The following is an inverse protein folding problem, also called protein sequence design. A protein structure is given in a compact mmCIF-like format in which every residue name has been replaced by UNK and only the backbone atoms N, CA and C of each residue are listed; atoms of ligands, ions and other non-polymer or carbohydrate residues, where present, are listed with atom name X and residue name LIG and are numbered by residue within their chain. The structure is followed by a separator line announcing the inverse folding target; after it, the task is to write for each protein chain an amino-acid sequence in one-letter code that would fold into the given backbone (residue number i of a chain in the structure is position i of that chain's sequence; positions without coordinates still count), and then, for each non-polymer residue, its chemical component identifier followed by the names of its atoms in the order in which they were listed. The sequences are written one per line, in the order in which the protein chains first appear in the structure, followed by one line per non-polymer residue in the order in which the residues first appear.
data_IF_756860226672
#
_entry.id   IF_756860226672
#
_cell.length_a   1.000
_cell.length_b   1.000
_cell.length_c   1.000
_cell.angle_alpha   90.00
_cell.angle_beta   90.00
_cell.angle_gamma   90.00
#
_symmetry.space_group_name_H-M   'P 1'
#
loop_
_entity.id
_entity.type
_entity.pdbx_description
1 polymer ?
#
# COMPACT_ATOMS: atom_id res chain seq x y z
N UNK A 1 21.13 4.33 6.08
CA UNK A 1 19.87 4.63 7.10
C UNK A 1 19.78 5.98 7.77
N UNK A 2 19.57 7.25 7.15
CA UNK A 2 19.92 8.72 7.61
C UNK A 2 18.72 9.62 7.80
N UNK A 3 18.32 10.20 8.53
CA UNK A 3 17.40 11.20 8.83
C UNK A 3 15.86 10.49 9.22
N UNK A 4 15.90 9.48 10.40
CA UNK A 4 14.54 9.30 11.05
C UNK A 4 14.45 10.46 11.66
N UNK A 5 13.21 11.52 11.22
CA UNK A 5 13.13 12.55 12.13
C UNK A 5 12.29 11.66 13.30
N UNK A 6 12.61 11.94 14.75
CA UNK A 6 12.38 11.55 15.74
C UNK A 6 10.90 11.97 15.76
N UNK A 7 9.74 12.20 15.36
CA UNK A 7 8.87 12.52 15.75
C UNK A 7 7.84 11.45 16.29
N UNK A 8 7.31 12.20 17.73
CA UNK A 8 6.88 11.45 18.78
C UNK A 8 5.65 10.94 17.90
N UNK A 9 5.23 9.36 18.49
CA UNK A 9 3.82 9.11 17.90
C UNK A 9 2.88 9.74 18.36
N UNK A 10 2.61 10.69 19.38
CA UNK A 10 1.40 11.51 19.62
C UNK A 10 1.14 12.58 19.03
N UNK A 11 2.45 13.21 18.56
CA UNK A 11 2.22 14.60 17.95
C UNK A 11 1.70 14.00 16.23
N UNK A 12 2.35 12.62 15.91
CA UNK A 12 1.45 12.39 14.58
C UNK A 12 -0.13 12.28 14.56
N UNK A 13 -0.70 11.93 15.83
CA UNK A 13 -2.21 11.56 16.30
C UNK A 13 -2.37 12.48 16.48
N UNK A 14 -2.08 14.14 16.61
CA UNK A 14 -2.97 15.32 17.26
C UNK A 14 -2.58 15.71 15.94
N UNK A 15 -1.98 15.45 14.66
CA UNK A 15 -1.88 16.03 13.69
C UNK A 15 -2.99 15.53 12.27
N UNK A 16 -3.53 14.12 13.10
CA UNK A 16 -4.07 13.60 12.28
C UNK A 16 -5.79 13.63 12.39
N UNK A 17 -6.51 13.42 11.39
CA UNK A 17 -7.59 13.72 10.99
C UNK A 17 -8.44 13.63 12.18
N UNK A 18 -9.62 14.54 12.91
CA UNK A 18 -9.96 14.44 13.97
C UNK A 18 -11.21 13.00 14.40
N UNK A 19 -11.87 12.92 12.95
CA UNK A 19 -12.48 11.30 13.19
C UNK A 19 -11.47 10.32 13.14
N UNK A 20 -10.56 10.61 13.04
CA UNK A 20 -9.53 9.01 13.46
C UNK A 20 -8.59 9.12 15.04
N UNK A 21 -8.20 10.27 15.30
CA UNK A 21 -7.67 10.28 16.46
C UNK A 21 -8.07 9.41 17.58
N UNK A 22 -9.43 8.96 17.99
CA UNK A 22 -9.89 8.19 19.01
C UNK A 22 -9.30 7.09 18.48
N UNK A 23 -9.57 6.38 17.04
CA UNK A 23 -8.90 5.11 17.02
C UNK A 23 -7.76 4.49 16.74
N UNK A 24 -6.89 6.06 16.16
CA UNK A 24 -5.49 5.62 16.52
C UNK A 24 -4.92 5.64 17.93
N UNK A 25 -5.44 6.44 18.92
CA UNK A 25 -5.28 6.06 20.03
C UNK A 25 -5.24 4.90 21.14
N UNK A 26 -6.33 4.20 20.08
CA UNK A 26 -7.09 3.01 20.86
C UNK A 26 -5.97 1.72 19.80
N UNK A 27 -5.61 1.61 19.14
CA UNK A 27 -4.67 1.13 18.02
C UNK A 27 -3.03 1.00 18.47
N UNK A 28 -2.92 2.48 18.74
CA UNK A 28 -1.29 2.60 19.57
C UNK A 28 -1.45 2.14 20.87
N UNK A 29 -2.66 2.04 21.49
CA UNK A 29 -2.45 1.08 23.45
C UNK A 29 -2.57 -0.50 22.72
N UNK A 30 -3.19 -0.93 21.82
CA UNK A 30 -2.63 -2.35 21.58
C UNK A 30 -1.47 -3.08 21.10
N UNK A 31 -0.90 -2.08 20.58
CA UNK A 31 0.58 -2.18 19.78
C UNK A 31 1.58 -1.62 21.13
N UNK A 32 1.10 -1.69 22.41
CA UNK A 32 2.15 -1.06 23.24
C UNK A 32 2.58 0.48 23.54
N UNK A 33 2.06 0.94 23.10
CA UNK A 33 2.00 2.69 22.61
C UNK A 33 3.51 2.81 22.86
N UNK A 34 3.83 2.84 21.47
CA UNK A 34 5.44 2.90 20.79
C UNK A 34 6.09 4.74 20.52
N UNK A 35 6.67 4.98 21.63
CA UNK A 35 6.70 6.37 21.69
C UNK A 35 7.28 7.31 20.51
N UNK A 36 7.84 7.16 19.59
CA UNK A 36 8.43 7.08 18.63
C UNK A 36 8.00 6.62 17.21
N UNK A 37 8.38 7.24 15.59
CA UNK A 37 8.38 6.31 15.05
C UNK A 37 9.38 5.25 14.83
N UNK A 38 10.58 5.21 15.41
CA UNK A 38 12.06 4.35 15.72
C UNK A 38 11.02 3.22 16.02
N UNK A 39 10.75 3.73 17.65
CA UNK A 39 10.15 2.50 18.34
C UNK A 39 9.12 1.70 17.47
N UNK A 40 7.93 2.58 16.75
CA UNK A 40 7.05 1.91 15.80
C UNK A 40 7.48 0.84 14.82
N UNK A 41 8.26 1.72 14.01
CA UNK A 41 8.72 0.49 12.90
C UNK A 41 9.73 0.04 13.29
N UNK A 42 10.14 -0.92 14.23
CA UNK A 42 11.18 -1.69 15.03
C UNK A 42 9.83 -2.73 15.21
N UNK A 43 8.96 -2.38 15.82
CA UNK A 43 8.12 -3.29 15.84
C UNK A 43 6.61 -4.03 15.25
N UNK A 44 6.84 -3.12 14.21
CA UNK A 44 6.23 -3.17 12.77
C UNK A 44 7.20 -4.44 12.25
N UNK A 45 7.88 -3.71 11.80
CA UNK A 45 8.63 -5.29 11.10
C UNK A 45 9.11 -6.37 12.11
N UNK A 46 8.82 -6.31 13.19
CA UNK A 46 9.01 -7.07 14.10
C UNK A 46 7.80 -7.90 14.06
N UNK A 47 6.91 -7.68 13.65
CA UNK A 47 5.14 -8.08 13.73
C UNK A 47 5.27 -8.78 12.46
N UNK A 48 5.73 -8.27 11.19
CA UNK A 48 5.79 -8.44 9.83
C UNK A 48 6.43 -9.59 9.73
N UNK A 49 7.86 -10.04 10.07
CA UNK A 49 9.06 -10.74 10.10
C UNK A 49 8.23 -12.36 10.75
N UNK A 50 7.24 -12.34 11.86
CA UNK A 50 7.06 -13.22 12.61
C UNK A 50 5.66 -13.33 12.50
N UNK A 51 5.11 -12.68 11.13
CA UNK A 51 3.65 -12.94 10.66
C UNK A 51 2.43 -12.74 12.00
N UNK A 52 2.78 -11.75 12.62
CA UNK A 52 2.13 -12.39 13.82
C UNK A 52 0.60 -11.34 13.18
N UNK A 53 -0.59 -11.51 14.25
CA UNK A 53 -1.83 -10.42 14.18
C UNK A 53 -1.68 -8.89 14.23
N UNK A 54 -0.84 -8.90 15.24
CA UNK A 54 -0.67 -7.35 15.30
C UNK A 54 -0.24 -6.74 14.20
N UNK A 55 0.37 -6.95 13.32
CA UNK A 55 0.67 -6.67 11.54
C UNK A 55 -0.53 -5.48 11.19
N UNK A 56 -1.81 -6.44 11.35
CA UNK A 56 -2.55 -5.40 10.94
C UNK A 56 -3.35 -4.70 11.53
N UNK A 57 -2.67 -3.93 13.02
CA UNK A 57 -2.81 -3.01 13.81
C UNK A 57 -2.07 -2.16 13.40
N UNK A 58 -1.13 -2.26 13.24
CA UNK A 58 0.00 -1.54 12.56
C UNK A 58 -0.22 -0.90 11.00
N UNK A 59 -0.38 -1.53 10.40
CA UNK A 59 -0.83 -1.42 8.86
C UNK A 59 -2.38 -0.30 8.96
N UNK A 60 -3.21 -0.59 9.89
CA UNK A 60 -4.27 0.49 10.53
C UNK A 60 -3.94 1.66 10.58
N UNK A 61 -3.04 1.54 11.79
CA UNK A 61 -2.65 3.07 12.10
C UNK A 61 -1.80 3.79 10.73
N UNK A 62 -0.49 3.36 9.87
CA UNK A 62 -0.67 3.76 8.68
C UNK A 62 -1.45 4.18 7.88
N UNK A 63 -2.26 3.55 7.93
CA UNK A 63 -3.79 3.84 6.44
C UNK A 63 -4.44 5.11 7.31
N UNK A 64 -4.38 5.06 8.50
CA UNK A 64 -5.15 6.54 9.51
C UNK A 64 -4.52 7.63 9.64
N UNK A 65 -3.24 7.73 9.90
CA UNK A 65 -2.13 8.69 10.17
C UNK A 65 -1.76 9.37 9.02
N UNK A 66 -2.16 8.59 7.36
CA UNK A 66 -1.64 9.16 6.12
C UNK A 66 -0.35 10.22 6.61
N UNK A 67 0.68 9.59 6.97
CA UNK A 67 1.96 10.04 6.98
C UNK A 67 2.62 10.42 6.18
N UNK A 68 3.40 10.35 5.03
CA UNK A 68 3.43 10.54 3.85
C UNK A 68 5.44 10.01 4.12
N UNK A 69 5.85 9.80 5.43
CA UNK A 69 6.93 9.52 5.62
C UNK A 69 7.08 8.11 5.76
N UNK A 70 6.19 7.59 6.10
CA UNK A 70 5.49 6.22 6.51
C UNK A 70 5.59 5.20 5.25
N UNK A 71 5.76 5.50 4.18
CA UNK A 71 5.90 5.27 2.97
C UNK A 71 6.48 4.42 2.30
N UNK A 72 7.96 4.64 2.13
CA UNK A 72 9.19 4.15 2.11
C UNK A 72 9.42 2.97 3.14
N UNK A 73 8.99 3.35 4.50
CA UNK A 73 9.27 2.31 5.15
C UNK A 73 8.35 0.97 5.09
N UNK A 74 6.78 1.31 4.93
CA UNK A 74 6.47 0.26 4.30
C UNK A 74 6.75 -0.65 3.58
N UNK A 75 6.98 -0.08 1.97
CA UNK A 75 7.66 -0.50 0.80
C UNK A 75 9.42 -1.71 1.26
N UNK A 76 9.86 -0.99 2.33
CA UNK A 76 11.09 -1.09 2.80
C UNK A 76 10.48 -3.12 3.24
N UNK A 77 10.07 -2.65 4.30
CA UNK A 77 9.30 -4.01 5.40
C UNK A 77 8.51 -4.80 4.84
N UNK A 78 8.09 -4.72 3.72
CA UNK A 78 7.39 -5.83 2.92
C UNK A 78 8.10 -6.47 1.53
N UNK A 79 8.95 -5.23 1.08
CA UNK A 79 10.05 -5.82 0.17
C UNK A 79 10.24 -7.19 0.25
N UNK A 80 10.53 -8.21 1.34
CA UNK A 80 10.68 -9.60 0.92
C UNK A 80 9.72 -10.75 1.13
N UNK A 81 8.42 -10.03 1.47
CA UNK A 81 7.23 -10.81 2.00
C UNK A 81 6.89 -11.75 0.81
N UNK A 82 6.63 -13.26 1.02
CA UNK A 82 6.20 -13.95 0.47
C UNK A 82 4.84 -14.19 0.75
N UNK A 83 4.09 -13.28 1.64
CA UNK A 83 3.00 -13.74 2.49
C UNK A 83 1.73 -12.65 1.46
N UNK A 84 1.18 -13.28 0.31
CA UNK A 84 0.28 -12.11 -0.54
C UNK A 84 -0.66 -11.42 0.41
N UNK A 85 -0.93 -11.82 2.03
CA UNK A 85 -2.07 -11.18 2.76
C UNK A 85 -1.60 -9.73 2.72
N UNK A 86 0.17 -9.63 3.59
CA UNK A 86 0.70 -8.69 3.38
C UNK A 86 0.91 -7.72 2.86
N UNK A 87 1.06 -8.49 1.87
CA UNK A 87 1.73 -7.54 0.32
C UNK A 87 0.72 -6.97 0.10
N UNK A 88 -1.15 -7.26 0.22
CA UNK A 88 -1.90 -6.93 -0.36
C UNK A 88 -2.00 -5.75 1.02
N UNK A 89 -2.03 -5.66 1.93
CA UNK A 89 -2.59 -5.19 3.45
C UNK A 89 -1.73 -3.93 2.70
N UNK A 90 -0.35 -3.89 2.69
CA UNK A 90 0.85 -3.30 2.61
C UNK A 90 -0.33 -1.59 1.56
N UNK A 91 0.07 -2.47 0.07
CA UNK A 91 -0.12 -1.63 -0.66
C UNK A 91 -1.77 -0.95 -0.48
N UNK A 92 -2.79 -1.55 0.13
CA UNK A 92 -3.79 -0.86 0.59
C UNK A 92 -3.73 0.62 1.63
N UNK A 93 -2.82 -0.01 2.48
CA UNK A 93 -2.41 1.03 3.99
C UNK A 93 -1.77 2.38 3.57
N UNK A 94 -0.94 2.21 2.31
CA UNK A 94 -0.13 3.32 2.25
C UNK A 94 -0.95 4.38 1.33
N UNK A 95 -2.05 4.74 1.56
CA UNK A 95 -3.10 5.75 1.21
C UNK A 95 -2.36 7.23 1.13
N UNK A 96 -1.17 7.64 1.85
CA UNK A 96 -0.15 8.77 1.56
C UNK A 96 1.32 8.56 0.64
N UNK A 97 1.13 9.26 -0.76
CA UNK A 97 2.54 9.41 -1.08
C UNK A 97 3.38 9.90 -0.82
N UNK A 98 4.78 9.95 -0.56
CA UNK A 98 5.69 10.99 -0.49
C UNK A 98 5.27 12.38 -1.74
N UNK A 99 5.80 13.71 -1.42
CA UNK A 99 6.18 14.97 -2.25
C UNK A 99 7.54 14.73 -3.37
N UNK A 100 8.40 14.27 -2.07
CA UNK A 100 9.70 14.02 -2.81
C UNK A 100 9.35 12.59 -3.79
N UNK A 101 9.40 13.78 -5.19
CA UNK A 101 9.03 12.27 -6.40
C UNK A 101 10.43 11.33 -6.69
N UNK A 102 11.55 11.54 -6.40
CA UNK A 102 12.51 10.57 -6.42
C UNK A 102 12.50 9.44 -5.49
N UNK A 103 12.10 9.92 -4.10
CA UNK A 103 11.56 8.55 -3.24
C UNK A 103 10.61 7.70 -3.85
N UNK A 104 9.43 8.88 -4.71
CA UNK A 104 8.71 7.68 -5.22
C UNK A 104 8.94 6.79 -6.31
N UNK A 105 10.17 6.98 -7.35
CA UNK A 105 10.18 6.60 -8.15
C UNK A 105 11.63 5.58 -8.02
N UNK A 106 11.78 5.31 -6.90
CA UNK A 106 12.61 4.22 -6.49
C UNK A 106 12.16 3.08 -5.85
N UNK A 107 10.87 3.35 -5.61
CA UNK A 107 9.67 2.11 -5.04
C UNK A 107 8.80 1.90 -5.91
N UNK A 108 8.54 2.74 -7.20
CA UNK A 108 7.95 2.09 -8.09
C UNK A 108 8.72 0.58 -8.68
N UNK A 109 9.64 0.54 -9.17
CA UNK A 109 10.75 -0.77 -9.60
C UNK A 109 10.37 -2.22 -7.89
N UNK A 110 10.61 -1.00 -6.71
CA UNK A 110 10.13 -2.23 -5.53
C UNK A 110 8.72 -2.84 -5.32
N UNK A 111 7.88 -1.67 -5.83
CA UNK A 111 6.70 -2.46 -5.77
C UNK A 111 6.17 -3.41 -6.72
N UNK A 112 6.92 -3.44 -8.30
CA UNK A 112 6.69 -4.32 -9.00
C UNK A 112 7.38 -5.62 -8.71
N UNK A 113 8.64 -5.68 -8.20
CA UNK A 113 9.19 -6.48 -7.46
C UNK A 113 8.48 -7.21 -6.53
N UNK A 114 7.88 -6.67 -5.64
CA UNK A 114 7.14 -7.38 -4.67
C UNK A 114 5.50 -8.22 -5.26
N UNK A 115 5.17 -7.68 -6.50
CA UNK A 115 4.45 -7.96 -6.64
C UNK A 115 4.62 -9.64 -8.14
N UNK A 116 5.94 -9.22 -8.27
CA UNK A 116 6.20 -10.84 -8.98
C UNK A 116 6.79 -11.54 -7.89
N UNK A 117 6.83 -11.03 -7.03
CA UNK A 117 7.30 -12.45 -5.86
C UNK A 117 5.83 -12.85 -5.45
N UNK A 118 5.28 -12.04 -5.44
CA UNK A 118 3.30 -12.55 -5.02
C UNK A 118 1.96 -12.24 -6.05
N UNK A 119 2.55 -13.27 -7.00
CA UNK A 119 1.20 -13.59 -7.87
C UNK A 119 -0.07 -13.66 -7.55
N UNK A 120 -0.64 -13.09 -6.74
CA UNK A 120 -1.99 -13.75 -6.10
C UNK A 120 -2.75 -12.41 -6.37
N UNK A 121 -4.20 -12.71 -7.02
CA UNK A 121 -4.83 -11.63 -7.58
C UNK A 121 -5.52 -9.99 -6.47
N UNK A 122 -5.40 -10.77 -5.35
CA UNK A 122 -5.32 -9.41 -4.62
C UNK A 122 -4.32 -8.29 -4.59
N UNK A 123 -2.89 -8.99 -4.75
CA UNK A 123 -1.83 -8.50 -4.52
C UNK A 123 -1.24 -7.82 -6.03
N UNK A 124 -2.01 -8.29 -6.73
CA UNK A 124 -1.35 -8.01 -8.03
C UNK A 124 -2.54 -6.16 -8.23
N UNK A 125 -3.95 -6.83 -7.89
CA UNK A 125 -4.63 -5.57 -8.11
C UNK A 125 -4.54 -4.17 -7.03
N UNK A 126 -3.93 -4.83 -5.71
CA UNK A 126 -3.67 -3.26 -5.12
C UNK A 126 -2.69 -2.74 -5.16
N UNK A 127 -1.18 -3.51 -6.03
CA UNK A 127 -0.09 -2.98 -6.37
C UNK A 127 -0.19 -1.94 -7.62
N UNK A 128 -1.63 -2.35 -8.76
CA UNK A 128 -1.71 -2.07 -9.77
C UNK A 128 -2.85 -0.80 -9.05
N UNK A 129 -3.74 -0.44 -7.88
CA UNK A 129 -3.92 0.66 -7.62
C UNK A 129 -2.74 1.54 -6.86
N UNK A 130 -2.06 1.42 -6.65
CA UNK A 130 -0.82 1.85 -5.94
C UNK A 130 -0.43 2.57 -7.16
N UNK A 131 0.21 2.05 -8.05
CA UNK A 131 0.70 2.28 -8.63
C UNK A 131 0.22 3.48 -9.78
N UNK A 132 -1.34 3.14 -10.08
CA UNK A 132 -2.15 3.85 -10.69
C UNK A 132 -1.97 5.56 -9.68
N UNK A 133 -1.99 5.19 -8.44
CA UNK A 133 -2.05 6.52 -7.75
C UNK A 133 -0.75 7.47 -7.95
N UNK A 134 0.14 6.61 -8.07
CA UNK A 134 1.84 7.05 -8.01
C UNK A 134 2.05 7.83 -9.36
N UNK A 135 1.40 7.11 -10.69
CA UNK A 135 1.27 7.77 -12.16
C UNK A 135 0.25 8.92 -11.92
N UNK A 136 -0.83 9.06 -11.02
CA UNK A 136 -1.70 9.93 -11.16
C UNK A 136 -1.41 11.13 -10.68
N UNK A 137 -0.85 11.36 -9.05
CA UNK A 137 0.10 11.65 -9.10
C UNK A 137 1.23 12.69 -9.51
N UNK A 138 2.04 11.68 -10.29
CA UNK A 138 3.14 12.19 -10.80
C UNK A 138 3.32 11.67 -12.46
N UNK A 139 2.49 11.86 -13.15
CA UNK A 139 2.31 11.50 -14.68
C UNK A 139 4.04 11.15 -15.23
N UNK A 140 5.20 12.28 -15.18
CA UNK A 140 6.19 11.52 -15.31
C UNK A 140 6.84 10.97 -15.18
N UNK A 141 6.04 10.35 -13.75
CA UNK A 141 6.83 8.21 -13.69
C UNK A 141 6.11 7.31 -14.35
N UNK A 142 5.01 8.02 -15.60
CA UNK A 142 4.82 6.68 -16.05
C UNK A 142 5.44 6.17 -17.10
N UNK A 143 6.60 7.01 -17.61
CA UNK A 143 7.49 6.17 -18.63
C UNK A 143 8.75 4.93 -17.59
N UNK A 144 8.71 5.90 -16.34
CA UNK A 144 9.37 4.54 -15.40
C UNK A 144 8.72 3.30 -15.29
N UNK A 145 7.31 3.34 -15.36
CA UNK A 145 6.55 2.39 -15.01
C UNK A 145 6.50 1.16 -16.24
N UNK A 146 6.36 1.86 -17.40
CA UNK A 146 6.22 1.04 -18.86
C UNK A 146 7.59 0.17 -19.04
N UNK A 147 9.01 1.13 -18.37
CA UNK A 147 9.90 0.28 -18.77
C UNK A 147 10.38 -1.19 -17.86
N UNK A 148 9.26 -1.35 -17.29
CA UNK A 148 8.79 -2.38 -15.85
C UNK A 148 8.29 -3.19 -16.78
N UNK A 149 8.45 -4.47 -16.64
CA UNK A 149 7.77 -6.13 -16.73
C UNK A 149 7.63 -6.70 -15.96
N UNK A 150 6.02 -6.78 -15.09
CA UNK A 150 5.32 -8.16 -14.60
C UNK A 150 5.03 -9.22 -15.83
N UNK A 151 5.21 -10.29 -15.82
CA UNK A 151 5.20 -11.09 -16.49
C UNK A 151 3.64 -11.80 -15.78
N UNK A 152 2.82 -12.16 -16.29
CA UNK A 152 1.98 -13.00 -15.67
C UNK A 152 1.55 -14.40 -17.33
N UNK A 153 1.00 -15.09 -16.49
CA UNK A 153 -0.27 -15.85 -17.60
C UNK A 153 -1.66 -15.92 -17.57
N UNK A 154 -1.78 -16.38 -19.17
CA UNK A 154 -3.28 -16.03 -19.52
C UNK A 154 -4.56 -16.48 -18.00
N UNK A 155 -4.14 -17.81 -17.19
CA UNK A 155 -4.53 -17.95 -16.19
C UNK A 155 -4.92 -16.84 -15.05
N UNK A 156 -3.59 -16.01 -14.50
CA UNK A 156 -3.80 -15.26 -13.84
C UNK A 156 -4.47 -13.59 -14.30
N UNK A 157 -4.35 -13.21 -15.63
CA UNK A 157 -5.13 -11.99 -15.92
C UNK A 157 -6.83 -12.72 -15.63
N UNK A 158 -7.08 -14.27 -16.31
CA UNK A 158 -8.50 -14.58 -16.22
C UNK A 158 -9.20 -14.52 -14.62
N UNK A 159 -8.27 -14.75 -13.69
CA UNK A 159 -8.38 -14.93 -12.10
C UNK A 159 -8.65 -13.26 -11.80
N UNK A 160 -7.53 -12.62 -12.15
CA UNK A 160 -8.00 -11.14 -12.07
C UNK A 160 -8.57 -10.11 -12.27
N UNK A 161 -9.48 -10.67 -13.45
CA UNK A 161 -10.42 -10.15 -14.39
C UNK A 161 -11.72 -10.42 -13.65
N UNK A 162 -11.89 -12.18 -13.32
CA UNK A 162 -13.23 -12.39 -12.62
C UNK A 162 -13.30 -11.52 -11.16
N UNK A 163 -12.31 -11.35 -10.18
CA UNK A 163 -12.66 -10.79 -8.99
C UNK A 163 -12.53 -9.40 -9.05
N UNK A 164 -12.09 -8.55 -10.34
CA UNK A 164 -12.47 -7.01 -10.58
C UNK A 164 -13.41 -6.20 -10.18
N UNK A 165 -14.76 -7.13 -10.57
CA UNK A 165 -15.99 -6.60 -9.67
C UNK A 165 -15.84 -6.72 -8.22
N UNK A 166 -15.56 -7.76 -7.47
CA UNK A 166 -15.36 -7.99 -6.18
C UNK A 166 -14.52 -6.90 -5.84
N UNK A 167 -13.11 -6.82 -6.05
CA UNK A 167 -12.34 -6.51 -5.18
C UNK A 167 -12.78 -4.54 -5.63
N UNK A 168 -13.31 -4.12 -6.44
CA UNK A 168 -13.70 -2.70 -7.05
C UNK A 168 -14.77 -2.74 -5.67
N UNK A 169 -15.66 -2.89 -5.66
CA UNK A 169 -16.94 -3.00 -4.81
C UNK A 169 -16.38 -3.09 -3.37
N UNK A 170 -15.47 -3.62 -3.03
CA UNK A 170 -15.15 -4.20 -1.71
C UNK A 170 -13.76 -2.37 -1.35
N UNK A 171 -13.32 -1.91 -2.45
CA UNK A 171 -12.90 -0.60 -2.32
C UNK A 171 -13.47 0.88 -2.21
N UNK A 172 -15.14 0.60 -2.89
CA UNK A 172 -16.09 1.59 -3.09
C UNK A 172 -17.38 1.83 -2.70
N UNK A 173 -17.77 2.62 -2.85
CA UNK A 173 -19.04 2.95 -2.19
C UNK A 173 -20.33 2.36 -1.93
N UNK A 174 -20.26 1.56 -0.82
CA UNK A 174 -22.08 0.68 0.31
C UNK A 174 -21.23 0.06 0.65
N UNK A 175 -19.78 -0.06 0.63
CA UNK A 175 -19.15 -1.52 1.66
C UNK A 175 -18.85 -0.80 3.23
N UNK A 176 -19.01 -1.25 3.93
CA UNK A 176 -18.69 -1.08 5.36
C UNK A 176 -18.29 0.67 5.41
N UNK A 177 -19.30 1.40 5.39
CA UNK A 177 -18.76 3.04 5.28
C UNK A 177 -17.86 3.43 4.54
N UNK A 178 -17.30 2.82 3.85
CA UNK A 178 -16.35 3.44 2.71
C UNK A 178 -17.27 4.39 2.10
N UNK A 179 -16.48 5.57 1.61
CA UNK A 179 -17.47 7.00 1.06
C UNK A 179 -16.17 7.43 0.02
N UNK A 180 -15.46 6.22 -0.65
CA UNK A 180 -14.72 6.94 -1.59
C UNK A 180 -15.10 5.97 -3.08
N UNK A 181 -15.04 6.76 -4.42
CA UNK A 181 -15.02 6.14 -5.15
C UNK A 181 -13.71 5.23 -5.70
N UNK A 182 -14.01 3.94 -6.09
CA UNK A 182 -13.05 3.42 -6.10
C UNK A 182 -11.51 3.63 -7.22
N UNK A 183 -10.78 3.24 -7.62
CA UNK A 183 -9.48 4.09 -7.76
C UNK A 183 -9.91 4.07 -9.45
N UNK A 184 -9.80 3.41 -10.24
CA UNK A 184 -10.92 2.75 -11.15
C UNK A 184 -12.08 3.20 -11.35
N UNK A 185 -12.89 3.96 -12.63
CA UNK A 185 -14.69 3.53 -12.88
C UNK A 185 -14.87 2.53 -13.49
N UNK A 186 -13.76 1.92 -13.70
CA UNK A 186 -14.41 0.03 -14.69
C UNK A 186 -14.05 -0.74 -14.92
N UNK A 187 -13.47 -1.72 -15.36
CA UNK A 187 -12.56 -2.84 -15.56
C UNK A 187 -11.71 -2.55 -16.55
N UNK A 188 -12.20 -1.98 -17.74
CA UNK A 188 -11.57 -1.34 -18.81
C UNK A 188 -10.49 -0.17 -18.24
N UNK A 189 -10.86 0.83 -17.95
CA UNK A 189 -9.56 1.59 -17.26
C UNK A 189 -8.72 0.93 -16.52
N UNK A 190 -8.60 -0.14 -15.43
CA UNK A 190 -8.11 -0.78 -14.74
C UNK A 190 -7.34 -1.56 -15.73
N UNK A 191 -7.33 -2.28 -16.89
CA UNK A 191 -6.60 -2.83 -17.76
C UNK A 191 -6.04 -2.64 -18.89
N UNK A 192 -6.68 -1.63 -18.73
CA UNK A 192 -5.96 -0.42 -19.84
C UNK A 192 -4.43 0.07 -18.91
N UNK A 193 -4.43 0.88 -17.73
CA UNK A 193 -3.64 1.13 -16.91
C UNK A 193 -2.70 -0.25 -16.54
N UNK A 194 -3.37 -1.15 -16.16
CA UNK A 194 -2.06 -2.91 -16.15
C UNK A 194 -1.52 -2.82 -17.39
N UNK A 195 -1.95 -2.91 -18.10
CA UNK A 195 -1.27 -3.69 -19.76
C UNK A 195 -0.10 -2.55 -19.84
N UNK A 196 0.22 -1.34 -19.49
CA UNK A 196 1.59 -0.29 -19.30
C UNK A 196 2.38 -0.98 -18.83
N UNK A 197 2.61 -1.79 -18.12
CA UNK A 197 3.39 -2.84 -16.79
C UNK A 197 3.33 -3.98 -16.76
N UNK A 198 1.97 -5.02 -17.01
CA UNK A 198 1.90 -6.19 -17.03
C UNK A 198 2.18 -6.77 -18.38
N UNK A 199 2.79 -7.75 -18.66
CA UNK A 199 2.82 -8.82 -20.31
C UNK A 199 2.75 -10.18 -19.68
N UNK A 200 1.97 -10.57 -20.93
CA UNK A 200 1.18 -11.85 -20.53
C UNK A 200 2.39 -12.72 -21.76
N UNK A 201 2.08 -13.57 -20.89
CA UNK A 201 3.11 -15.33 -21.82
C UNK A 201 2.14 -16.12 -21.40
#
# INVERSE_FOLDING_TARGET
MSYLVVSEMQNLIDQAQEVDKKTLQVYTRMIGNPRNLEEFFHNFQGAVEKNNNEQMIYFKIIEKLRNKQLFPFVMETIRNSKNPMQVQTAFKSTVALPEDIEVVRENITTIIEIMKNNIETEAIYHGACLLYRIVTKYPELEEKLQESNLILTYQDLQRLLKKFDVLDKWETEGHRGKSKPGYFKNQEMFMDFALTFIKFQ
#
